data_IF_350981413933
#
_entry.id   IF_350981413933
#
_cell.length_a   1.000
_cell.length_b   1.000
_cell.length_c   1.000
_cell.angle_alpha   90.00
_cell.angle_beta   90.00
_cell.angle_gamma   90.00
#
_symmetry.space_group_name_H-M   'P 1'
#
loop_
_entity.id
_entity.type
_entity.pdbx_description
1 polymer ?
#
# COMPACT_ATOMS: atom_id res chain seq x y z
N UNK A 1 8.05 3.62 -15.20
CA UNK A 1 7.55 4.74 -14.14
C UNK A 1 8.62 5.26 -13.49
N UNK A 2 9.14 5.70 -13.59
CA UNK A 2 10.54 6.65 -13.16
C UNK A 2 10.28 8.24 -12.23
N UNK A 3 10.18 8.00 -10.91
CA UNK A 3 9.75 9.52 -9.91
C UNK A 3 10.84 9.04 -9.26
N UNK A 4 11.93 8.78 -9.05
CA UNK A 4 12.99 8.61 -8.01
C UNK A 4 13.87 10.00 -8.25
N UNK A 5 13.75 10.14 -7.18
CA UNK A 5 14.88 12.00 -7.52
C UNK A 5 15.78 11.80 -6.64
N UNK A 6 16.31 10.44 -6.70
CA UNK A 6 17.60 10.41 -5.91
C UNK A 6 17.67 10.75 -4.28
N UNK A 7 18.52 9.97 -3.23
CA UNK A 7 18.30 10.22 -2.15
C UNK A 7 16.88 10.25 -1.18
N UNK A 8 17.05 11.28 -0.41
CA UNK A 8 15.64 10.89 0.38
C UNK A 8 14.68 12.19 -0.05
N UNK A 9 13.68 11.55 -0.88
CA UNK A 9 12.46 12.02 -1.68
C UNK A 9 11.32 12.12 -0.95
N UNK A 10 10.52 13.14 -1.66
CA UNK A 10 9.24 12.79 -0.34
C UNK A 10 8.49 11.81 -0.78
N UNK A 11 7.53 12.05 -0.07
CA UNK A 11 6.12 10.56 -0.63
C UNK A 11 6.05 10.45 -1.89
N UNK A 12 6.99 9.61 -2.72
CA UNK A 12 6.38 9.49 -4.43
C UNK A 12 5.81 8.42 -4.43
N UNK A 13 4.79 7.76 -4.55
CA UNK A 13 4.40 6.02 -4.79
C UNK A 13 4.52 6.28 -6.62
N UNK A 14 4.70 4.78 -6.90
CA UNK A 14 4.72 4.24 -8.04
C UNK A 14 3.70 5.03 -8.88
N UNK A 15 2.37 3.81 -8.78
CA UNK A 15 1.11 3.21 -8.68
C UNK A 15 0.66 3.29 -7.21
N UNK A 16 -0.61 4.17 -7.15
CA UNK A 16 -1.76 3.83 -6.61
C UNK A 16 -2.72 3.55 -6.92
N UNK A 17 -3.39 2.07 -6.35
CA UNK A 17 -4.68 1.84 -6.82
C UNK A 17 -5.68 2.00 -5.09
N UNK A 18 -6.86 2.94 -5.40
CA UNK A 18 -7.59 3.30 -3.98
C UNK A 18 -8.95 3.44 -4.80
N UNK A 19 -9.47 2.39 -3.61
CA UNK A 19 -10.96 2.49 -3.89
C UNK A 19 -11.30 2.05 -5.23
N UNK A 20 -10.99 0.91 -5.80
CA UNK A 20 -10.87 0.60 -7.22
C UNK A 20 -11.54 -0.97 -7.36
N UNK A 21 -11.66 -1.87 -8.66
CA UNK A 21 -12.15 -2.78 -8.67
C UNK A 21 -11.72 -3.52 -9.91
N UNK A 22 -11.27 -4.75 -9.75
CA UNK A 22 -10.49 -5.32 -11.19
C UNK A 22 -9.66 -4.90 -11.72
N UNK A 23 -8.95 -4.54 -11.22
CA UNK A 23 -7.12 -3.86 -11.90
C UNK A 23 -6.56 -4.84 -11.95
N UNK A 24 -6.01 -4.67 -13.22
CA UNK A 24 -4.90 -5.13 -13.68
C UNK A 24 -3.32 -4.27 -13.68
N UNK A 25 -2.34 -4.31 -12.85
CA UNK A 25 -1.04 -4.01 -13.25
C UNK A 25 -0.36 -4.46 -13.97
N UNK A 26 0.50 -5.24 -15.18
CA UNK A 26 1.48 -5.88 -15.45
C UNK A 26 2.39 -4.81 -16.40
N UNK A 27 3.42 -6.22 -16.02
CA UNK A 27 4.73 -5.43 -17.59
C UNK A 27 5.13 -4.08 -16.64
N UNK A 28 5.29 -3.65 -15.76
CA UNK A 28 5.52 -1.99 -14.96
C UNK A 28 7.14 -2.03 -14.51
N UNK A 29 7.77 -1.38 -14.58
CA UNK A 29 9.16 -1.16 -14.25
C UNK A 29 9.02 -0.08 -13.63
N UNK A 30 9.21 0.33 -12.05
CA UNK A 30 9.35 1.29 -10.84
C UNK A 30 9.53 1.80 -10.66
N UNK A 31 10.91 2.51 -10.13
CA UNK A 31 11.61 3.32 -9.36
C UNK A 31 10.94 4.72 -8.99
N UNK A 32 10.82 4.58 -7.59
CA UNK A 32 10.45 5.99 -6.76
C UNK A 32 11.04 5.57 -5.42
N UNK A 33 10.44 6.89 -4.40
CA UNK A 33 11.17 7.24 -3.01
C UNK A 33 9.82 6.39 -2.10
N UNK A 34 8.65 6.45 -2.80
CA UNK A 34 7.84 5.69 -1.66
C UNK A 34 7.77 4.23 -1.87
N UNK A 35 6.28 3.54 -2.15
CA UNK A 35 5.73 2.55 -1.84
C UNK A 35 5.64 2.16 -3.73
N UNK A 36 6.41 1.32 -4.08
CA UNK A 36 6.43 1.27 -5.82
C UNK A 36 4.70 0.77 -6.35
N UNK A 37 4.07 0.07 -5.72
CA UNK A 37 2.57 -0.57 -6.16
C UNK A 37 2.02 -0.70 -4.74
N UNK A 38 1.30 0.71 -4.72
CA UNK A 38 0.36 1.14 -3.05
C UNK A 38 -1.17 0.64 -3.93
N UNK A 39 -1.86 -0.54 -2.77
CA UNK A 39 -3.27 -0.53 -2.37
C UNK A 39 -3.97 0.22 -1.48
N UNK A 40 -4.59 0.97 -1.55
CA UNK A 40 -5.40 1.91 -0.98
C UNK A 40 -6.77 1.78 -0.64
N UNK A 41 -7.28 2.17 0.23
CA UNK A 41 -9.23 1.98 0.31
C UNK A 41 -9.93 3.31 0.86
N UNK A 42 -9.52 4.22 0.67
CA UNK A 42 -10.31 5.45 1.20
C UNK A 42 -9.23 5.72 2.96
N UNK A 43 -9.74 6.83 3.38
CA UNK A 43 -9.08 7.22 4.90
C UNK A 43 -10.09 7.64 6.13
N UNK A 44 -9.61 6.85 7.11
CA UNK A 44 -10.49 7.89 8.29
C UNK A 44 -12.02 7.96 7.83
N UNK A 45 -12.69 8.31 8.89
CA UNK A 45 -14.09 8.94 8.59
C UNK A 45 -14.73 8.77 6.99
N UNK A 46 -13.77 9.45 6.21
CA UNK A 46 -14.61 9.39 4.95
C UNK A 46 -14.40 8.17 3.72
N UNK A 47 -12.90 7.78 4.10
CA UNK A 47 -13.28 6.47 3.44
C UNK A 47 -14.22 5.48 4.31
N UNK A 48 -14.16 5.35 5.37
CA UNK A 48 -15.43 4.70 6.08
C UNK A 48 -16.79 4.60 5.63
N UNK A 49 -16.95 6.26 5.64
CA UNK A 49 -18.63 6.90 5.06
C UNK A 49 -18.85 5.86 3.65
N UNK A 50 -18.08 6.68 2.54
CA UNK A 50 -17.69 6.09 1.18
C UNK A 50 -18.28 4.72 1.14
N UNK A 51 -16.93 3.69 2.40
CA UNK A 51 -17.12 2.16 2.42
C UNK A 51 -17.11 1.60 0.41
N UNK A 52 -15.97 2.23 0.20
CA UNK A 52 -15.74 1.58 -0.92
C UNK A 52 -14.71 0.38 -1.21
N UNK A 53 -14.25 -1.01 -1.09
CA UNK A 53 -13.31 -1.70 -1.24
C UNK A 53 -12.14 -0.96 -2.38
N UNK A 54 -10.80 -1.38 -2.48
CA UNK A 54 -10.18 -1.87 -3.05
C UNK A 54 -10.40 -3.70 -3.38
N UNK A 55 -10.86 -4.07 -4.56
CA UNK A 55 -10.86 -5.49 -4.80
C UNK A 55 -10.40 -6.06 -5.91
N UNK A 56 -10.43 -7.51 -6.03
CA UNK A 56 -9.99 -8.13 -7.48
C UNK A 56 -8.67 -7.46 -7.95
N UNK A 57 -7.98 -7.15 -7.57
CA UNK A 57 -6.04 -6.96 -7.88
C UNK A 57 -5.58 -7.70 -8.76
N UNK A 58 -4.77 -7.73 -9.57
CA UNK A 58 -4.18 -8.84 -10.14
C UNK A 58 -2.55 -7.74 -10.33
N UNK A 59 -1.63 -8.03 -10.13
CA UNK A 59 -0.09 -7.64 -9.98
C UNK A 59 0.98 -8.50 -10.28
N UNK A 60 1.38 -8.42 -11.70
CA UNK A 60 2.10 -9.44 -12.28
C UNK A 60 3.03 -8.88 -13.38
N UNK A 61 4.55 -9.55 -13.17
CA UNK A 61 5.38 -9.36 -14.19
C UNK A 61 6.52 -7.69 -14.18
N UNK A 62 5.72 -7.07 -12.67
CA UNK A 62 6.74 -6.05 -12.57
C UNK A 62 8.11 -6.16 -11.96
N UNK A 63 8.73 -4.84 -12.18
CA UNK A 63 9.80 -5.05 -11.07
C UNK A 63 9.58 -3.74 -10.28
N UNK A 64 9.88 -3.48 -9.54
CA UNK A 64 10.36 -2.64 -7.96
C UNK A 64 11.44 -2.14 -8.13
N UNK A 65 12.06 -1.38 -8.15
CA UNK A 65 13.46 -0.32 -7.64
C UNK A 65 13.17 0.03 -7.05
N UNK A 66 14.29 0.43 -5.58
CA UNK A 66 13.95 1.08 -4.42
C UNK A 66 12.83 1.20 -3.91
N UNK A 67 12.66 2.24 -3.79
CA UNK A 67 10.95 3.11 -2.63
C UNK A 67 11.33 1.92 -1.56
N UNK A 68 9.92 2.04 -0.60
CA UNK A 68 9.38 1.56 0.40
C UNK A 68 8.99 0.66 0.65
N UNK A 69 8.35 -0.17 -0.28
CA UNK A 69 7.74 -1.52 -0.73
C UNK A 69 7.61 -1.66 -1.88
N UNK A 70 7.38 -3.22 -2.87
CA UNK A 70 7.17 -3.71 -4.09
C UNK A 70 5.76 -3.59 -4.01
N UNK A 71 5.16 -4.41 -2.83
CA UNK A 71 3.56 -4.52 -3.08
C UNK A 71 3.08 -3.62 -1.28
N UNK A 72 2.41 -2.73 -1.54
CA UNK A 72 1.97 -2.22 0.42
C UNK A 72 0.24 -2.29 0.27
N UNK A 73 0.15 -2.53 0.75
CA UNK A 73 -1.38 -2.61 1.36
C UNK A 73 -1.40 -1.52 2.45
N UNK A 74 -2.36 -0.39 2.24
CA UNK A 74 -2.33 0.69 3.15
C UNK A 74 -1.19 1.88 2.92
N UNK A 75 -1.61 2.80 4.20
CA UNK A 75 -2.14 2.96 5.27
C UNK A 75 -3.55 3.19 5.22
N UNK A 76 -4.25 3.55 3.80
CA UNK A 76 -5.29 3.97 3.82
C UNK A 76 -6.33 2.58 3.56
N UNK A 77 -6.99 2.07 4.68
CA UNK A 77 -6.91 0.65 4.31
C UNK A 77 -8.94 0.67 4.92
N UNK A 78 -10.08 2.22 5.24
CA UNK A 78 -10.86 2.37 5.78
C UNK A 78 -11.98 1.66 5.16
N UNK A 79 -12.06 1.53 3.71
CA UNK A 79 -13.08 1.07 3.02
C UNK A 79 -12.89 -0.62 2.51
N UNK A 80 -11.54 -0.95 3.19
CA UNK A 80 -11.04 -2.81 2.91
C UNK A 80 -10.30 -3.14 1.77
N UNK A 81 -9.86 -3.96 1.89
CA UNK A 81 -8.73 -3.82 0.34
C UNK A 81 -8.39 -5.70 1.02
N UNK A 82 -8.88 -6.27 -0.39
CA UNK A 82 -9.07 -7.67 -0.70
C UNK A 82 -9.09 -8.44 -1.89
N UNK A 83 -8.92 -9.88 -1.99
CA UNK A 83 -8.75 -10.59 -3.37
C UNK A 83 -7.40 -9.71 -4.15
N UNK A 84 -6.52 -9.65 -3.52
CA UNK A 84 -4.73 -9.39 -4.26
C UNK A 84 -4.02 -10.59 -4.22
N UNK A 85 -3.94 -10.68 -5.89
CA UNK A 85 -3.10 -11.83 -6.53
C UNK A 85 -1.71 -11.17 -6.37
N UNK A 86 -0.90 -11.44 -6.34
CA UNK A 86 0.45 -10.64 -6.47
C UNK A 86 1.71 -11.80 -7.05
N UNK A 87 2.58 -11.93 -8.70
CA UNK A 87 2.98 -12.94 -8.80
C UNK A 87 4.13 -12.48 -9.90
N UNK A 88 4.84 -13.11 -10.04
CA UNK A 88 5.95 -13.48 -10.81
C UNK A 88 6.89 -11.14 -10.99
N UNK A 89 7.43 -11.37 -9.93
CA UNK A 89 7.50 -10.37 -9.29
C UNK A 89 9.14 -9.85 -9.43
N UNK A 90 9.91 -9.01 -9.74
CA UNK A 90 11.07 -9.03 -8.41
C UNK A 90 11.07 -7.54 -8.19
N UNK A 91 11.89 -7.59 -6.83
CA UNK A 91 11.83 -6.12 -5.75
C UNK A 91 13.83 -6.11 -5.96
N UNK A 92 13.86 -5.10 -6.35
CA UNK A 92 15.03 -4.83 -6.47
C UNK A 92 15.77 -3.51 -5.96
N UNK A 93 16.29 -3.52 -4.60
CA UNK A 93 16.52 -2.45 -3.31
C UNK A 93 15.54 -2.06 -2.93
N UNK A 94 13.95 -2.31 -2.70
CA UNK A 94 13.71 -2.31 -2.22
C UNK A 94 13.53 -2.43 -0.39
N UNK A 95 12.98 -1.76 -0.08
CA UNK A 95 12.63 -1.64 1.48
C UNK A 95 12.02 -2.86 1.86
N UNK A 96 10.93 -3.00 1.51
CA UNK A 96 10.23 -4.22 1.63
C UNK A 96 9.53 -5.04 0.73
N UNK A 97 9.55 -6.54 1.07
CA UNK A 97 8.72 -7.15 -0.72
C UNK A 97 7.18 -6.79 -0.42
N UNK A 98 6.95 -7.44 0.82
CA UNK A 98 5.19 -7.05 0.73
C UNK A 98 4.71 -6.02 2.11
N UNK A 99 4.49 -5.42 2.18
CA UNK A 99 3.90 -4.16 3.49
C UNK A 99 2.81 -4.57 3.76
N UNK A 100 1.89 -4.89 4.96
CA UNK A 100 0.66 -4.29 5.40
C UNK A 100 0.94 -3.13 6.36
N UNK A 101 0.40 -2.05 6.40
CA UNK A 101 0.10 -1.04 7.34
C UNK A 101 -1.00 -0.39 7.02
N UNK A 102 -1.35 -0.10 8.66
CA UNK A 102 -2.88 0.22 8.95
C UNK A 102 -2.84 1.25 10.04
N UNK A 103 -3.77 1.51 10.44
CA UNK A 103 -3.56 1.93 12.12
C UNK A 103 -5.06 2.34 12.82
N UNK A 104 -4.99 1.96 14.33
CA UNK A 104 -6.69 1.76 14.51
C UNK A 104 -7.69 2.23 14.73
N UNK A 105 -7.51 3.44 14.17
CA UNK A 105 -8.27 4.71 13.36
C UNK A 105 -8.70 4.21 11.79
N UNK A 106 -8.43 3.71 11.31
CA UNK A 106 -8.43 3.72 9.85
C UNK A 106 -10.12 2.40 9.68
N UNK A 107 -9.89 1.46 10.33
CA UNK A 107 -10.63 0.59 10.19
C UNK A 107 -10.53 -0.29 8.99
N UNK A 108 -11.90 -0.89 8.13
CA UNK A 108 -11.77 -1.78 6.94
C UNK A 108 -10.66 -2.86 7.87
N UNK A 109 -11.19 -3.34 6.75
CA UNK A 109 -9.85 -5.20 7.14
C UNK A 109 -9.10 -5.08 5.51
N UNK A 110 -8.19 -5.57 5.69
CA UNK A 110 -7.24 -6.74 4.28
C UNK A 110 -7.22 -7.89 4.64
N UNK A 111 -7.35 -8.53 3.62
CA UNK A 111 -7.44 -9.80 3.73
C UNK A 111 -7.71 -10.60 2.06
N UNK A 112 -7.24 -11.53 2.17
CA UNK A 112 -7.19 -12.99 1.03
C UNK A 112 -5.96 -11.72 -0.33
N UNK A 113 -4.85 -11.59 1.04
CA UNK A 113 -3.63 -10.84 0.15
C UNK A 113 -2.27 -12.25 -0.50
N UNK A 114 -2.41 -12.68 -1.14
CA UNK A 114 -1.40 -13.86 -1.68
C UNK A 114 -0.33 -13.01 -2.80
N UNK A 115 0.68 -13.42 -2.38
CA UNK A 115 1.66 -13.53 -3.28
C UNK A 115 2.97 -14.71 -3.75
N UNK A 116 3.41 -14.25 -4.74
CA UNK A 116 3.99 -16.16 -5.01
C UNK A 116 4.77 -15.22 -6.15
N UNK A 117 6.02 -16.29 -6.54
CA UNK A 117 7.17 -16.69 -7.33
C UNK A 117 7.94 -14.67 -7.42
N UNK A 118 8.15 -14.56 -6.18
CA UNK A 118 8.99 -13.31 -6.32
C UNK A 118 10.52 -13.33 -6.07
N UNK A 119 11.13 -13.31 -6.66
CA UNK A 119 12.66 -12.63 -6.82
C UNK A 119 13.15 -11.09 -6.16
N UNK A 120 13.67 -11.35 -5.14
CA UNK A 120 14.41 -10.31 -3.48
C UNK A 120 15.99 -10.22 -4.19
N UNK A 121 16.32 -8.64 -4.29
CA UNK A 121 17.98 -8.96 -4.16
C UNK A 121 17.99 -7.88 -3.73
N UNK A 122 18.94 -7.42 -2.38
CA UNK A 122 18.94 -6.63 -1.43
C UNK A 122 17.87 -5.73 -0.90
N UNK A 123 17.20 -6.21 -0.54
CA UNK A 123 15.70 -6.31 0.49
C UNK A 123 15.70 -6.38 1.93
N UNK A 124 15.59 -5.09 2.41
CA UNK A 124 15.42 -5.39 3.37
C UNK A 124 14.58 -6.31 4.39
N UNK A 125 13.30 -6.18 4.35
CA UNK A 125 12.37 -6.83 4.76
C UNK A 125 11.66 -7.91 3.32
N UNK A 126 11.08 -8.94 3.93
CA UNK A 126 10.42 -9.79 2.56
C UNK A 126 9.00 -9.44 3.22
N UNK A 127 8.73 -9.57 4.24
CA UNK A 127 7.23 -9.14 4.82
C UNK A 127 6.93 -8.24 6.45
N UNK A 128 6.50 -7.00 5.98
CA UNK A 128 6.41 -6.13 7.33
C UNK A 128 5.03 -5.94 7.03
N UNK A 129 4.18 -6.13 8.98
CA UNK A 129 3.20 -6.06 8.90
C UNK A 129 3.34 -4.87 10.18
N UNK A 130 2.67 -3.99 10.05
CA UNK A 130 2.59 -2.61 10.87
C UNK A 130 1.08 -2.03 11.09
N UNK A 131 0.47 -2.30 11.97
CA UNK A 131 -1.17 -1.92 12.48
C UNK A 131 -0.95 -0.96 13.40
N UNK A 132 0.13 -0.56 13.70
CA UNK A 132 -0.18 0.87 14.70
C UNK A 132 1.09 2.04 13.88
N UNK A 133 1.00 2.08 12.45
CA UNK A 133 1.00 3.11 11.31
C UNK A 133 1.04 4.55 12.37
N UNK A 134 2.07 4.60 12.90
CA UNK A 134 2.48 6.23 13.29
C UNK A 134 2.07 7.24 12.51
N UNK A 135 0.89 8.00 12.42
CA UNK A 135 0.34 9.00 11.71
C UNK A 135 1.44 9.85 12.24
N UNK A 136 1.57 10.70 11.47
CA UNK A 136 2.34 12.29 11.69
C UNK A 136 1.03 13.44 12.38
N UNK A 137 1.72 13.57 13.71
CA UNK A 137 0.59 14.33 14.66
C UNK A 137 -0.01 15.20 13.82
N UNK A 138 0.67 16.01 12.97
CA UNK A 138 0.31 17.16 12.36
C UNK A 138 -1.17 16.60 11.37
N UNK A 139 -1.27 15.28 11.35
CA UNK A 139 -2.34 14.73 9.87
C UNK A 139 -3.25 14.03 10.99
N UNK A 140 -2.94 13.84 12.56
CA UNK A 140 -4.28 13.27 13.11
C UNK A 140 -5.29 14.94 13.93
N UNK A 141 -4.95 15.52 13.43
CA UNK A 141 -4.91 16.87 13.77
C UNK A 141 -6.57 16.77 13.53
N UNK A 142 -7.31 16.45 14.00
CA UNK A 142 -8.81 15.29 14.07
C UNK A 142 -9.88 17.09 13.11
N UNK A 143 -10.09 16.68 11.85
CA UNK A 143 -11.30 17.32 11.02
C UNK A 143 -12.44 16.46 11.75
N UNK A 144 -12.30 15.66 12.41
CA UNK A 144 -13.58 14.65 12.55
C UNK A 144 -13.48 14.26 14.27
N UNK A 145 -13.45 14.87 14.83
CA UNK A 145 -13.79 15.63 16.14
C UNK A 145 -15.01 14.93 16.68
N UNK A 146 -15.87 14.44 16.23
CA UNK A 146 -17.09 13.41 16.31
C UNK A 146 -16.85 12.26 16.19
N UNK A 147 -15.71 11.15 15.71
CA UNK A 147 -15.61 10.09 15.46
C UNK A 147 -15.20 9.46 17.24
N UNK A 148 -15.98 9.30 17.98
CA UNK A 148 -15.16 8.39 18.86
C UNK A 148 -15.61 6.72 18.48
N UNK A 149 -14.48 6.16 18.20
CA UNK A 149 -15.06 4.61 18.11
C UNK A 149 -15.45 4.31 19.58
N UNK A 150 -16.59 4.27 19.54
CA UNK A 150 -17.25 3.00 20.79
C UNK A 150 -17.40 1.81 20.07
N UNK A 151 -16.34 1.08 19.78
CA UNK A 151 -16.58 -0.27 19.56
C UNK A 151 -15.11 -1.00 20.06
#
# INVERSE_FOLDING_TARGET
INNNVGGHGPSTDGIDIDSSTNILVENCDVDCNDDNICIKAGRDADGLRVNRPTENVVVRNCIARKGAGLLTCGSETSGSIRNVLAHDLIAYGTGTTLRLKSSMNRGGTVENIYMTRVEADSVTHILSVDLNWNLHPAWTKNKYAGFTSNN
#
